data_IF_929010670659
#
_entry.id   IF_929010670659
#
_cell.length_a   1.000
_cell.length_b   1.000
_cell.length_c   1.000
_cell.angle_alpha   90.00
_cell.angle_beta   90.00
_cell.angle_gamma   90.00
#
_symmetry.space_group_name_H-M   'P 1'
#
loop_
_entity.id
_entity.type
_entity.pdbx_description
1 polymer ?
#
# COMPACT_ATOMS: atom_id res chain seq x y z
N UNK A 1 3.82 6.44 -14.61
CA UNK A 1 2.49 5.82 -14.31
C UNK A 1 2.63 6.46 -12.86
N UNK A 2 1.05 6.75 -12.17
CA UNK A 2 0.31 7.21 -11.71
C UNK A 2 0.00 6.08 -11.02
N UNK A 3 -0.70 6.30 -9.78
CA UNK A 3 -1.83 5.31 -8.67
C UNK A 3 -2.62 5.58 -7.98
N UNK A 4 -3.84 5.27 -7.64
CA UNK A 4 -4.90 5.81 -6.45
C UNK A 4 -4.95 4.11 -5.71
N UNK A 5 -4.36 4.53 -4.33
CA UNK A 5 -4.03 3.37 -3.08
C UNK A 5 -5.14 4.25 -2.32
N UNK A 6 -6.48 2.97 -2.17
CA UNK A 6 -7.32 2.99 -1.31
C UNK A 6 -7.33 2.02 0.06
N UNK A 7 -7.11 3.59 1.01
CA UNK A 7 -6.91 3.25 2.30
C UNK A 7 -7.26 2.57 3.24
N UNK A 8 -8.65 1.88 2.71
CA UNK A 8 -9.37 1.14 4.05
C UNK A 8 -9.01 -0.66 2.94
N UNK A 9 -8.29 -0.49 1.95
CA UNK A 9 -8.21 -2.09 1.51
C UNK A 9 -6.51 -2.49 1.39
N UNK A 10 -6.06 -1.61 2.40
CA UNK A 10 -4.28 -2.04 2.50
C UNK A 10 -4.55 -2.81 3.79
N UNK A 11 -4.04 -3.82 3.50
CA UNK A 11 -3.96 -5.20 4.85
C UNK A 11 -2.88 -4.65 5.58
N UNK A 12 -3.45 -4.80 6.72
CA UNK A 12 -2.96 -4.19 7.74
C UNK A 12 -2.94 -5.31 8.92
N UNK A 13 -1.68 -5.94 9.44
CA UNK A 13 -1.98 -7.04 10.20
C UNK A 13 -2.11 -6.55 12.06
N UNK A 14 -3.05 -7.33 12.38
CA UNK A 14 -3.01 -7.39 14.15
C UNK A 14 -2.22 -6.46 15.11
N UNK A 15 -1.10 -7.18 15.23
CA UNK A 15 -0.08 -6.67 15.23
C UNK A 15 0.59 -5.13 15.14
N UNK A 16 0.54 -4.98 13.95
CA UNK A 16 0.72 -3.11 13.59
C UNK A 16 -0.15 -2.41 13.99
N UNK A 17 -1.34 -2.92 14.06
CA UNK A 17 -2.62 -2.15 14.71
C UNK A 17 -2.51 -1.90 16.08
N UNK A 18 -1.95 -2.85 16.63
CA UNK A 18 -1.45 -2.66 18.31
C UNK A 18 -0.61 -1.62 18.40
N UNK A 19 0.86 -2.23 17.90
CA UNK A 19 1.64 -1.06 17.98
C UNK A 19 1.03 0.40 17.57
N UNK A 20 0.19 0.75 16.22
CA UNK A 20 -0.03 1.96 16.13
C UNK A 20 -0.39 2.65 17.64
N UNK A 21 -1.97 1.77 17.86
CA UNK A 21 -2.44 2.25 19.16
C UNK A 21 -1.76 2.61 20.19
N UNK A 22 -0.29 1.98 20.11
CA UNK A 22 0.64 2.05 21.53
C UNK A 22 1.23 3.56 21.40
N UNK A 23 1.91 3.31 20.14
CA UNK A 23 2.40 4.49 19.54
C UNK A 23 1.37 6.24 19.09
N UNK A 24 0.47 5.98 19.22
CA UNK A 24 -0.57 6.95 19.23
C UNK A 24 -0.29 7.40 17.63
N UNK A 25 -0.32 6.53 16.83
CA UNK A 25 0.19 6.93 15.09
C UNK A 25 -1.04 6.28 14.24
N UNK A 26 -1.42 6.53 13.51
CA UNK A 26 -2.36 5.73 12.51
C UNK A 26 -1.36 4.38 11.81
N UNK A 27 -2.68 3.64 12.01
CA UNK A 27 -1.40 2.14 11.30
C UNK A 27 -1.37 2.46 9.94
N UNK A 28 -1.94 3.22 9.07
CA UNK A 28 -1.73 3.34 7.82
C UNK A 28 -0.50 4.44 7.47
N UNK A 29 -0.47 5.08 8.66
CA UNK A 29 1.19 5.50 8.48
C UNK A 29 2.60 4.13 8.69
N UNK A 30 3.03 3.58 9.36
CA UNK A 30 3.43 2.18 9.20
C UNK A 30 3.36 1.42 8.02
N UNK A 31 2.01 1.00 7.43
CA UNK A 31 2.16 0.42 6.42
C UNK A 31 2.80 1.10 4.77
N UNK A 32 2.09 2.41 4.73
CA UNK A 32 2.79 3.43 3.84
C UNK A 32 4.48 4.06 3.46
N UNK A 33 5.08 3.93 4.53
CA UNK A 33 6.11 4.71 5.12
C UNK A 33 7.15 3.88 6.23
N UNK A 34 6.84 2.55 6.85
CA UNK A 34 7.21 2.03 7.38
C UNK A 34 8.64 1.00 7.33
N UNK A 35 8.10 0.18 5.91
CA UNK A 35 9.20 -0.74 5.80
C UNK A 35 9.17 -1.78 6.10
N UNK A 36 10.10 -2.68 5.56
CA UNK A 36 10.61 -4.05 6.90
C UNK A 36 9.58 -4.77 6.49
N UNK A 37 8.34 -4.86 6.11
CA UNK A 37 7.44 -5.64 5.71
C UNK A 37 7.86 -7.20 4.76
N UNK A 38 9.00 -6.73 3.78
CA UNK A 38 9.42 -7.50 2.36
C UNK A 38 8.09 -8.15 1.84
N UNK A 39 6.92 -7.62 2.19
CA UNK A 39 6.17 -7.81 0.90
C UNK A 39 6.29 -7.24 -0.67
N UNK A 40 5.77 -8.14 -1.84
CA UNK A 40 5.75 -7.89 -3.41
C UNK A 40 4.57 -6.83 -3.37
N UNK A 41 4.78 -5.78 -3.94
CA UNK A 41 4.02 -4.71 -4.72
C UNK A 41 3.93 -5.15 -6.37
N UNK A 42 3.05 -4.77 -6.91
CA UNK A 42 2.63 -5.23 -8.49
C UNK A 42 1.55 -4.47 -8.76
N UNK A 43 1.68 -4.81 -10.54
CA UNK A 43 0.57 -4.32 -10.90
C UNK A 43 0.05 -5.72 -12.20
N UNK A 44 -1.43 -5.52 -11.83
CA UNK A 44 -1.61 -6.49 -13.50
C UNK A 44 -3.04 -5.86 -14.05
N UNK A 45 -3.24 -6.36 -15.12
CA UNK A 45 -3.89 -5.91 -15.30
C UNK A 45 -5.88 -6.06 -15.19
N UNK A 46 -6.56 -5.46 -15.04
CA UNK A 46 -7.83 -5.02 -14.52
C UNK A 46 -8.56 -6.54 -14.82
N UNK A 47 -8.65 -6.83 -15.98
CA UNK A 47 -9.27 -8.42 -16.30
C UNK A 47 -8.78 -9.76 -15.53
N UNK A 48 -7.17 -9.61 -15.73
CA UNK A 48 -6.48 -10.87 -15.28
C UNK A 48 -6.64 -10.65 -13.49
N UNK A 49 -6.94 -9.70 -12.97
CA UNK A 49 -6.39 -9.34 -11.06
C UNK A 49 -6.91 -10.93 -10.68
N UNK A 50 -8.33 -11.26 -10.77
CA UNK A 50 -8.98 -11.99 -9.91
C UNK A 50 -8.21 -13.79 -10.17
N UNK A 51 -7.91 -13.99 -11.60
CA UNK A 51 -7.74 -14.83 -12.04
C UNK A 51 -5.63 -15.19 -11.32
N UNK A 52 -5.15 -13.64 -11.65
CA UNK A 52 -3.61 -13.81 -10.48
C UNK A 52 -4.10 -14.10 -9.18
N UNK A 53 -4.52 -13.62 -8.52
CA UNK A 53 -4.78 -13.77 -7.15
C UNK A 53 -4.93 -15.07 -6.48
N UNK A 54 -6.42 -15.62 -7.07
CA UNK A 54 -6.25 -17.48 -7.24
C UNK A 54 -5.22 -18.20 -7.55
N UNK A 55 -4.30 -17.75 -8.45
CA UNK A 55 -2.95 -19.00 -8.64
C UNK A 55 -2.39 -18.28 -8.02
N UNK A 56 -1.69 -17.07 -7.10
CA UNK A 56 -0.54 -17.31 -6.50
C UNK A 56 -1.01 -17.69 -4.86
N UNK A 57 -2.71 -17.57 -4.69
CA UNK A 57 -3.00 -18.33 -3.23
C UNK A 57 -2.56 -19.96 -3.35
N UNK A 58 -3.20 -20.63 -5.05
CA UNK A 58 -2.55 -21.90 -5.04
C UNK A 58 -1.76 -22.56 -5.19
N UNK A 59 -0.48 -21.65 -5.90
CA UNK A 59 0.85 -22.20 -6.07
C UNK A 59 1.63 -21.96 -4.50
N UNK A 60 1.11 -21.09 -4.61
CA UNK A 60 2.58 -20.16 -3.05
C UNK A 60 1.70 -19.96 -1.63
N UNK A 61 0.26 -20.31 -1.56
CA UNK A 61 -0.38 -20.32 -0.30
C UNK A 61 -0.74 -18.81 -0.03
N UNK A 62 -0.06 -17.92 -0.48
CA UNK A 62 0.31 -16.87 -0.46
C UNK A 62 -1.28 -15.71 -1.01
N UNK A 63 -1.61 -15.09 -0.01
CA UNK A 63 -3.03 -14.45 -0.13
C UNK A 63 -2.50 -12.35 -0.81
N UNK A 64 -2.97 -12.27 -2.11
CA UNK A 64 -2.57 -11.05 -1.95
C UNK A 64 -3.86 -10.34 -2.37
N UNK A 65 -3.50 -9.02 -1.71
CA UNK A 65 -4.94 -7.85 -2.27
C UNK A 65 -4.60 -6.71 -3.30
N UNK A 66 -5.77 -6.46 -3.36
CA UNK A 66 -6.18 -5.13 -4.76
C UNK A 66 -6.29 -4.09 -3.70
N UNK A 67 -5.44 -3.62 -4.00
CA UNK A 67 -5.26 -2.39 -2.97
C UNK A 67 -5.29 -1.06 -3.48
N UNK A 68 -5.82 -1.02 -4.68
CA UNK A 68 -5.79 0.38 -5.81
C UNK A 68 -5.89 0.01 -7.15
N UNK A 69 -5.36 0.78 -8.22
CA UNK A 69 -5.50 0.94 -9.49
C UNK A 69 -4.63 2.10 -9.95
N UNK A 70 -3.69 1.31 -10.72
CA UNK A 70 -2.99 2.83 -12.17
C UNK A 70 -3.66 3.75 -12.53
N UNK A 71 -3.24 4.77 -12.71
CA UNK A 71 -3.73 5.83 -13.33
C UNK A 71 -2.45 6.31 -14.02
N UNK A 72 -2.57 7.14 -15.45
CA UNK A 72 -1.77 7.88 -15.54
C UNK A 72 -0.88 8.94 -15.03
N UNK A 73 0.48 8.72 -15.70
CA UNK A 73 1.40 9.33 -15.22
C UNK A 73 1.33 11.00 -14.34
N UNK A 74 0.58 11.67 -14.55
CA UNK A 74 0.79 13.14 -14.25
C UNK A 74 -0.31 13.88 -13.16
N UNK A 75 -1.43 12.44 -12.83
CA UNK A 75 -2.27 12.00 -12.28
C UNK A 75 -1.17 11.75 -10.61
N UNK A 76 0.33 11.73 -10.58
CA UNK A 76 1.05 11.27 -9.54
C UNK A 76 0.12 9.83 -8.60
N UNK A 77 1.03 9.69 -7.19
CA UNK A 77 0.93 8.95 -6.51
C UNK A 77 -0.48 9.26 -5.35
N UNK A 78 -1.75 8.67 -5.55
CA UNK A 78 -3.03 9.14 -4.64
C UNK A 78 -3.09 8.43 -3.60
N UNK A 79 -3.72 8.71 -2.47
CA UNK A 79 -4.08 7.91 -1.32
C UNK A 79 -5.77 8.32 -1.76
N UNK A 80 -6.68 8.10 -1.47
CA UNK A 80 -8.10 7.84 -1.22
C UNK A 80 -8.40 7.35 0.26
N UNK A 81 -9.06 8.00 0.98
CA UNK A 81 -9.46 7.89 2.20
C UNK A 81 -10.87 8.24 2.61
N UNK A 82 -12.09 7.60 3.11
CA UNK A 82 -13.41 7.76 3.23
C UNK A 82 -13.96 9.01 1.84
N UNK A 83 -13.59 8.42 1.36
CA UNK A 83 -14.03 9.34 0.29
C UNK A 83 -13.29 10.40 -0.27
N UNK A 84 -12.17 10.90 0.63
CA UNK A 84 -11.19 11.91 0.19
C UNK A 84 -9.56 11.54 -0.32
N UNK A 85 -9.85 12.22 -1.82
CA UNK A 85 -8.22 11.52 -2.23
C UNK A 85 -7.23 13.14 -2.32
N UNK A 86 -5.98 12.39 -1.69
CA UNK A 86 -4.79 13.84 -1.56
C UNK A 86 -3.40 13.07 -2.10
N UNK A 87 -2.53 13.87 -2.65
CA UNK A 87 -1.15 13.18 -2.85
C UNK A 87 -0.67 12.52 -1.72
N UNK A 88 0.29 11.11 -2.10
CA UNK A 88 1.10 10.57 -0.85
C UNK A 88 1.91 11.48 -0.95
N UNK A 89 2.59 11.77 -0.18
CA UNK A 89 3.94 12.60 0.25
C UNK A 89 4.74 11.93 0.64
N UNK A 90 6.28 11.09 0.10
CA UNK A 90 7.18 10.37 0.42
C UNK A 90 7.57 11.35 1.53
N UNK A 91 7.47 9.65 2.73
CA UNK A 91 7.88 9.81 4.02
C UNK A 91 9.12 8.37 4.32
N UNK A 92 9.00 7.82 3.37
CA UNK A 92 9.93 6.57 4.11
C UNK A 92 11.43 6.69 3.80
N UNK A 93 12.08 5.56 4.11
CA UNK A 93 13.24 5.88 3.89
C UNK A 93 14.19 6.15 2.87
N UNK A 94 15.53 6.93 3.32
CA UNK A 94 16.30 8.17 2.35
C UNK A 94 17.47 7.55 3.20
N UNK A 95 18.52 6.98 2.63
CA UNK A 95 19.29 6.35 3.24
C UNK A 95 20.98 7.94 3.23
N UNK A 96 20.52 8.62 2.37
CA UNK A 96 20.94 10.00 2.59
C UNK A 96 20.08 11.40 2.64
N UNK A 97 19.37 11.50 3.55
CA UNK A 97 19.14 12.73 3.63
C UNK A 97 19.30 14.09 4.06
N UNK A 98 19.13 14.85 3.76
CA UNK A 98 20.21 15.57 3.67
C UNK A 98 19.87 17.11 5.00
N UNK A 99 18.79 16.80 4.84
CA UNK A 99 17.06 17.71 6.07
C UNK A 99 17.43 17.22 7.84
N UNK A 100 18.23 18.61 8.15
CA UNK A 100 18.40 18.50 9.60
C UNK A 100 17.29 19.21 9.75
#
# INVERSE_FOLDING_TARGET
MGALIVAEKVPIGQATRQAALHFKVDPLEFALFGGEDYELVFTVRPEEANRILTRLKDATGTEATIVGEILEAERGILVSRRGRIAPLTAKGYEHFNDEK
#
